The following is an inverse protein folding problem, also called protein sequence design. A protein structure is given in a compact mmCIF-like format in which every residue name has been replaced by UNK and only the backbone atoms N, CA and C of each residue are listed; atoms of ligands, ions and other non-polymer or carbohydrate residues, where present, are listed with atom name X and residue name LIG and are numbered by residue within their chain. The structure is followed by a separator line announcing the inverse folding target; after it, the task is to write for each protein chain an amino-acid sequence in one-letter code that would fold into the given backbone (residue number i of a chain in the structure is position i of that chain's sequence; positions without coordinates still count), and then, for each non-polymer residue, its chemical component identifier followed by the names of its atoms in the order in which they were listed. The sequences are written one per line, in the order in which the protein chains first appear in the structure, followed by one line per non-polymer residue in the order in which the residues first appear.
data_IF_793406335912
#
_entry.id   IF_793406335912
#
_cell.length_a   1.000
_cell.length_b   1.000
_cell.length_c   1.000
_cell.angle_alpha   90.00
_cell.angle_beta   90.00
_cell.angle_gamma   90.00
#
_symmetry.space_group_name_H-M   'P 1'
#
loop_
_entity.id
_entity.type
_entity.pdbx_description
1 polymer ?
#
# COMPACT_ATOMS: atom_id res chain seq x y z
N UNK A 1 -12.24 -20.49 -7.42
CA UNK A 1 -11.83 -20.43 -8.26
C UNK A 1 -11.97 -19.57 -9.64
N UNK A 2 -11.34 -19.56 -10.09
CA UNK A 2 -11.44 -18.16 -11.87
C UNK A 2 -11.86 -19.52 -12.72
N UNK A 3 -13.09 -19.22 -13.29
CA UNK A 3 -13.46 -19.94 -14.24
C UNK A 3 -12.81 -19.62 -15.70
N UNK A 4 -12.27 -21.43 -16.35
CA UNK A 4 -11.76 -21.22 -17.64
C UNK A 4 -12.06 -20.16 -18.80
N UNK A 5 -13.34 -20.13 -18.84
CA UNK A 5 -13.63 -19.04 -19.71
C UNK A 5 -13.20 -17.48 -19.59
N UNK A 6 -12.87 -17.28 -18.25
CA UNK A 6 -12.42 -16.01 -17.57
C UNK A 6 -10.33 -15.95 -18.04
N UNK A 7 -10.28 -16.90 -17.80
CA UNK A 7 -9.00 -17.28 -18.24
C UNK A 7 -8.40 -17.44 -19.79
N UNK A 8 -9.11 -17.83 -20.11
CA UNK A 8 -9.22 -17.67 -22.43
C UNK A 8 -9.38 -16.46 -22.46
N UNK A 9 -10.23 -15.40 -21.58
CA UNK A 9 -9.99 -14.06 -22.07
C UNK A 9 -8.75 -13.15 -21.61
N UNK A 10 -8.37 -13.74 -20.09
CA UNK A 10 -7.51 -12.82 -19.61
C UNK A 10 -6.34 -12.62 -20.47
N UNK A 11 -5.95 -11.47 -20.62
CA UNK A 11 -4.63 -10.96 -21.32
C UNK A 11 -3.02 -10.31 -20.22
N UNK A 12 -4.29 -9.56 -19.32
CA UNK A 12 -3.39 -9.53 -18.02
C UNK A 12 -3.94 -9.90 -16.39
N UNK A 13 -2.72 -10.09 -15.70
CA UNK A 13 -2.86 -10.14 -14.31
C UNK A 13 -2.37 -8.96 -13.84
N UNK A 14 -2.86 -8.28 -12.73
CA UNK A 14 -2.24 -7.19 -12.10
C UNK A 14 -2.15 -7.66 -10.62
N UNK A 15 -1.37 -7.54 -10.23
CA UNK A 15 -1.33 -8.10 -8.45
C UNK A 15 -0.85 -6.89 -7.62
N UNK A 16 -0.92 -6.70 -6.79
CA UNK A 16 -0.39 -5.22 -5.84
C UNK A 16 0.52 -5.88 -4.50
N UNK A 17 1.90 -6.28 -4.26
CA UNK A 17 2.58 -6.14 -2.87
C UNK A 17 3.25 -5.51 -2.30
N UNK A 18 4.05 -5.41 -1.55
CA UNK A 18 3.19 -5.12 -0.58
C UNK A 18 1.30 -4.54 -0.70
N UNK A 19 -0.27 -4.79 -0.47
CA UNK A 19 -0.97 -4.79 -0.62
C UNK A 19 -1.37 -3.35 0.20
N UNK A 20 -1.82 -2.58 -1.26
CA UNK A 20 -2.91 -0.70 -0.40
C UNK A 20 -4.00 -1.83 -0.56
N UNK A 21 -4.95 -1.90 0.41
CA UNK A 21 -4.68 -1.16 2.02
C UNK A 21 -4.58 -1.99 2.62
N UNK A 22 -4.31 -3.32 2.42
CA UNK A 22 -4.31 -4.31 3.54
C UNK A 22 -2.95 -4.36 4.27
N UNK A 23 -2.05 -4.18 3.67
CA UNK A 23 -0.30 -4.36 4.22
C UNK A 23 -0.01 -5.77 4.36
N UNK A 24 -0.62 -6.86 3.19
CA UNK A 24 -0.20 -7.98 3.29
C UNK A 24 0.95 -8.17 2.01
N UNK A 25 2.01 -8.91 2.34
CA UNK A 25 2.77 -9.05 1.62
C UNK A 25 2.57 -10.44 0.39
N UNK A 26 3.83 -10.35 -0.41
CA UNK A 26 3.38 -11.97 -1.12
C UNK A 26 4.45 -12.94 -0.49
N UNK A 27 4.35 -14.09 -0.78
CA UNK A 27 5.58 -15.27 -0.76
C UNK A 27 5.82 -15.65 -1.41
N UNK A 28 6.96 -16.61 -1.81
CA UNK A 28 7.70 -16.96 -3.23
C UNK A 28 7.15 -17.68 -3.40
N UNK A 29 5.51 -19.01 -2.75
CA UNK A 29 5.59 -19.99 -3.50
C UNK A 29 4.07 -19.44 -4.10
N UNK A 30 3.46 -17.95 -3.37
CA UNK A 30 2.67 -17.45 -4.35
C UNK A 30 3.17 -16.99 -5.89
N UNK A 31 4.16 -16.31 -5.54
CA UNK A 31 4.74 -15.64 -7.39
C UNK A 31 5.12 -16.86 -8.01
N UNK A 32 5.79 -18.29 -7.62
CA UNK A 32 6.38 -19.47 -8.50
C UNK A 32 4.45 -19.75 -8.88
N UNK A 33 3.57 -20.11 -8.10
CA UNK A 33 2.13 -20.40 -8.83
C UNK A 33 1.79 -19.30 -9.88
N UNK A 34 1.87 -17.86 -9.82
CA UNK A 34 1.45 -16.80 -11.00
C UNK A 34 2.29 -17.20 -11.84
N UNK A 35 3.32 -17.40 -11.25
CA UNK A 35 4.24 -17.70 -12.94
C UNK A 35 4.24 -18.64 -14.00
N UNK A 36 4.01 -20.17 -12.91
CA UNK A 36 3.69 -21.13 -13.74
C UNK A 36 2.12 -21.14 -14.58
N UNK A 37 0.94 -20.17 -13.84
CA UNK A 37 -0.31 -20.10 -14.40
C UNK A 37 0.07 -19.22 -15.67
N UNK A 38 0.23 -18.17 -15.18
CA UNK A 38 1.12 -17.23 -16.00
C UNK A 38 1.44 -17.80 -17.73
N UNK A 39 2.00 -18.88 -17.61
CA UNK A 39 2.93 -19.73 -18.71
C UNK A 39 2.14 -20.61 -19.25
N UNK A 40 1.04 -21.50 -18.35
CA UNK A 40 -0.13 -21.90 -18.82
C UNK A 40 -0.66 -21.14 -19.59
N UNK A 41 -1.44 -20.19 -18.98
CA UNK A 41 -2.97 -19.25 -19.55
C UNK A 41 -2.80 -18.32 -20.71
N UNK A 42 -0.95 -17.87 -20.34
CA UNK A 42 -0.70 -17.27 -22.00
C UNK A 42 -1.27 -15.56 -21.53
N UNK A 43 -0.84 -15.18 -20.55
CA UNK A 43 -1.18 -14.04 -19.95
C UNK A 43 0.11 -13.06 -19.03
N UNK A 44 0.13 -11.57 -19.33
CA UNK A 44 1.28 -11.15 -18.58
C UNK A 44 0.71 -10.95 -17.14
N UNK A 45 1.71 -10.90 -16.47
CA UNK A 45 1.54 -10.52 -15.03
C UNK A 45 2.35 -8.89 -14.57
N UNK A 46 1.64 -7.89 -14.46
CA UNK A 46 2.27 -6.44 -13.95
C UNK A 46 2.06 -7.01 -12.59
N UNK A 47 3.37 -6.58 -11.58
CA UNK A 47 3.24 -6.33 -10.40
C UNK A 47 3.49 -5.39 -9.84
N UNK A 48 2.68 -4.14 -9.09
CA UNK A 48 2.83 -2.92 -8.90
C UNK A 48 3.64 -3.17 -7.26
N UNK A 49 4.36 -2.56 -7.37
CA UNK A 49 5.64 -3.11 -6.82
C UNK A 49 6.10 -1.36 -5.76
N UNK A 50 4.99 -0.61 -6.12
CA UNK A 50 5.20 0.65 -5.79
C UNK A 50 5.74 0.87 -4.10
N UNK A 51 4.98 -0.22 -2.97
CA UNK A 51 5.46 -0.32 -1.90
C UNK A 51 6.33 -1.48 -1.46
N UNK A 52 6.93 -1.75 -2.57
CA UNK A 52 7.70 -3.24 -2.10
C UNK A 52 8.81 -2.80 -1.10
N UNK A 53 9.76 -1.33 -0.97
CA UNK A 53 10.31 -0.96 -0.09
C UNK A 53 10.02 -0.35 1.36
N UNK A 54 8.81 -0.96 1.71
CA UNK A 54 7.75 -0.81 2.47
C UNK A 54 7.79 -1.97 3.09
N UNK A 55 8.11 -3.03 3.37
CA UNK A 55 8.55 -4.27 3.52
C UNK A 55 8.73 -4.41 4.98
N UNK A 56 8.16 -4.81 6.16
CA UNK A 56 8.56 -4.32 7.71
C UNK A 56 9.06 -6.36 8.42
N UNK A 57 8.57 -7.12 7.61
CA UNK A 57 9.14 -8.68 8.08
C UNK A 57 9.85 -9.45 6.65
N UNK A 58 11.24 -9.00 7.06
CA UNK A 58 12.00 -9.69 6.31
C UNK A 58 12.91 -8.92 4.85
N UNK A 59 13.20 -9.60 4.09
CA UNK A 59 13.53 -8.54 2.55
C UNK A 59 12.97 -8.21 1.91
N UNK A 60 12.38 -7.39 1.31
CA UNK A 60 11.60 -6.85 -0.06
C UNK A 60 11.60 -8.03 -1.23
N UNK A 61 10.06 -8.74 -1.35
CA UNK A 61 10.47 -9.76 -2.03
C UNK A 61 10.04 -9.09 -3.46
N UNK A 62 10.87 -9.41 -4.43
CA UNK A 62 10.35 -8.74 -5.90
C UNK A 62 9.97 -10.26 -6.64
N UNK A 63 8.90 -9.88 -7.51
CA UNK A 63 8.34 -10.88 -8.18
C UNK A 63 9.10 -11.48 -9.32
N UNK A 64 10.51 -10.29 -9.75
CA UNK A 64 11.41 -10.57 -10.99
C UNK A 64 12.24 -11.25 -10.69
N UNK A 65 12.33 -11.77 -8.91
CA UNK A 65 13.57 -12.80 -8.30
C UNK A 65 12.69 -13.90 -8.99
N UNK A 66 11.77 -14.33 -8.82
CA UNK A 66 11.18 -15.62 -9.11
C UNK A 66 11.16 -16.10 -10.17
N UNK A 67 11.98 -17.73 -10.72
CA UNK A 67 12.31 -17.61 -11.57
C UNK A 67 11.22 -17.89 -12.85
N UNK A 68 12.11 -17.59 -14.32
CA UNK A 68 10.60 -17.85 -14.84
C UNK A 68 9.88 -16.25 -15.08
N UNK A 69 9.82 -15.56 -13.93
CA UNK A 69 9.10 -14.07 -13.88
C UNK A 69 9.25 -13.51 -15.23
N UNK A 70 10.44 -13.00 -15.16
CA UNK A 70 11.39 -12.30 -16.70
C UNK A 70 11.21 -13.00 -17.83
N UNK A 71 9.81 -13.82 -18.30
CA UNK A 71 9.40 -14.24 -19.70
C UNK A 71 7.95 -14.03 -19.43
N UNK A 72 7.45 -13.56 -18.17
CA UNK A 72 5.78 -13.42 -18.45
C UNK A 72 5.24 -12.16 -17.50
N UNK A 73 6.12 -11.21 -17.18
CA UNK A 73 5.54 -10.26 -16.81
C UNK A 73 7.11 -8.80 -16.21
N UNK A 74 6.10 -8.01 -15.63
CA UNK A 74 7.12 -6.65 -15.20
C UNK A 74 6.71 -6.30 -14.40
N UNK A 75 7.80 -5.76 -12.95
CA UNK A 75 7.24 -4.89 -12.17
C UNK A 75 7.24 -3.02 -12.39
N UNK A 76 5.99 -2.67 -11.52
CA UNK A 76 6.36 -1.16 -11.28
C UNK A 76 6.19 -0.93 -10.27
N UNK A 77 7.48 0.17 -10.29
CA UNK A 77 8.30 0.88 -9.07
C UNK A 77 7.80 1.84 -8.90
N UNK A 78 7.84 2.28 -7.58
CA UNK A 78 7.68 3.92 -7.20
C UNK A 78 8.47 4.41 -6.46
N UNK A 79 8.88 5.54 -6.58
CA UNK A 79 9.81 6.25 -5.56
C UNK A 79 8.97 7.30 -4.37
N UNK A 80 7.71 7.37 -4.82
CA UNK A 80 6.93 8.00 -3.72
C UNK A 80 6.82 7.21 -2.32
N UNK A 81 6.55 6.21 -2.35
CA UNK A 81 6.93 5.17 -1.01
C UNK A 81 7.84 4.89 -0.36
N UNK A 82 8.50 4.22 -0.82
CA UNK A 82 10.19 3.84 -0.16
C UNK A 82 11.16 4.86 0.08
N UNK A 83 11.16 5.78 -0.68
CA UNK A 83 11.94 7.00 -1.00
C UNK A 83 11.65 8.22 -0.24
N UNK A 84 10.24 8.64 -0.15
CA UNK A 84 9.92 9.64 0.32
C UNK A 84 9.34 10.45 -0.43
N UNK A 85 9.32 10.23 -1.47
CA UNK A 85 9.43 10.99 -2.57
C UNK A 85 8.25 11.45 -3.66
N UNK A 86 7.28 11.51 -2.96
CA UNK A 86 5.42 11.43 -3.13
C UNK A 86 5.70 12.60 -4.37
N UNK A 87 6.13 14.10 -3.93
CA UNK A 87 5.91 15.29 -4.51
C UNK A 87 6.80 15.18 -6.15
N UNK A 88 7.68 14.18 -6.46
CA UNK A 88 8.61 14.36 -7.07
C UNK A 88 7.42 13.77 -8.96
N UNK A 89 6.34 12.77 -8.25
CA UNK A 89 5.83 12.13 -9.42
C UNK A 89 7.04 11.11 -10.35
N UNK A 90 7.47 10.66 -9.58
CA UNK A 90 8.51 9.48 -10.60
C UNK A 90 7.97 8.00 -10.26
N UNK A 91 8.27 7.47 -10.77
CA UNK A 91 8.37 5.65 -11.12
C UNK A 91 8.83 5.52 -12.28
N UNK A 92 9.07 3.79 -12.34
CA UNK A 92 9.83 3.12 -13.26
C UNK A 92 9.41 1.42 -13.65
N UNK A 93 9.62 0.99 -14.92
CA UNK A 93 8.94 -0.22 -15.12
C UNK A 93 9.97 -0.88 -15.13
N UNK A 94 10.14 -1.98 -14.86
CA UNK A 94 11.48 -3.23 -14.77
C UNK A 94 10.39 -4.55 -15.54
N UNK A 95 11.57 -5.57 -16.10
CA UNK A 95 10.99 -6.77 -16.71
C UNK A 95 11.45 -7.36 -17.38
N UNK A 96 10.04 -7.84 -18.67
CA UNK A 96 10.18 -8.89 -19.59
C UNK A 96 10.30 -7.58 -20.82
N UNK A 97 11.79 -7.57 -21.52
CA UNK A 97 12.06 -6.89 -22.84
C UNK A 97 11.03 -6.14 -23.90
N UNK A 98 10.37 -7.01 -24.21
CA UNK A 98 8.85 -6.71 -24.95
C UNK A 98 7.69 -5.96 -24.13
N UNK A 99 7.79 -6.11 -23.14
CA UNK A 99 6.68 -5.32 -22.30
C UNK A 99 7.10 -3.84 -21.92
N UNK A 100 7.88 -4.11 -21.62
CA UNK A 100 8.95 -2.78 -21.61
C UNK A 100 8.86 -1.72 -22.56
N UNK A 101 9.33 -2.35 -24.12
CA UNK A 101 9.45 -1.72 -25.77
C UNK A 101 7.97 -1.16 -25.77
N UNK A 102 6.86 -1.94 -25.40
CA UNK A 102 5.35 -1.62 -25.54
C UNK A 102 5.18 -0.85 -25.16
N UNK A 103 5.72 -0.61 -23.48
CA UNK A 103 4.98 0.49 -22.36
C UNK A 103 6.13 2.03 -23.09
N UNK A 104 6.84 1.96 -23.50
CA UNK A 104 7.95 3.04 -23.67
C UNK A 104 7.10 3.56 -24.59
N UNK A 105 6.83 2.80 -26.31
CA UNK A 105 5.73 2.99 -27.66
C UNK A 105 4.71 4.16 -27.23
N UNK A 106 4.18 3.46 -25.98
CA UNK A 106 2.53 4.07 -25.86
C UNK A 106 3.05 5.76 -24.94
N UNK A 107 4.00 4.95 -23.83
CA UNK A 107 4.29 6.93 -23.55
C UNK A 107 5.07 7.89 -24.27
N UNK A 108 5.71 7.55 -25.15
CA UNK A 108 6.66 8.11 -25.89
C UNK A 108 4.76 9.37 -26.52
N UNK A 109 4.00 8.02 -27.01
CA UNK A 109 2.98 8.62 -27.67
C UNK A 109 2.11 9.73 -26.56
N UNK A 110 2.06 9.42 -25.63
CA UNK A 110 1.34 9.77 -24.33
C UNK A 110 2.00 11.42 -23.18
N UNK A 111 2.81 11.18 -22.89
CA UNK A 111 3.41 12.87 -22.37
C UNK A 111 4.73 13.13 -22.47
N UNK A 112 5.57 12.49 -23.55
CA UNK A 112 7.16 13.15 -24.35
C UNK A 112 8.09 12.87 -23.21
N UNK A 113 7.89 12.32 -21.92
CA UNK A 113 8.68 12.00 -20.95
C UNK A 113 9.01 13.05 -20.01
N UNK A 114 9.51 12.44 -18.93
CA UNK A 114 9.83 13.55 -17.53
C UNK A 114 10.81 14.68 -17.11
N UNK A 115 10.80 15.40 -16.54
CA UNK A 115 12.20 16.13 -16.28
C UNK A 115 13.50 15.35 -15.89
N UNK A 116 14.18 15.76 -16.62
CA UNK A 116 15.56 14.94 -16.64
C UNK A 116 15.44 14.78 -15.61
N UNK A 117 16.22 16.06 -14.44
CA UNK A 117 16.22 16.56 -13.31
C UNK A 117 15.81 15.56 -11.98
N UNK A 118 14.25 15.30 -12.35
CA UNK A 118 13.34 14.29 -11.24
C UNK A 118 14.35 12.88 -11.89
N UNK A 119 14.60 12.39 -12.92
CA UNK A 119 14.69 11.15 -13.38
C UNK A 119 16.51 11.05 -12.39
N UNK A 120 17.22 11.73 -12.56
CA UNK A 120 18.60 12.37 -12.35
C UNK A 120 18.98 11.66 -10.88
N UNK A 121 17.82 12.99 -10.03
CA UNK A 121 17.52 12.68 -8.47
C UNK A 121 17.28 10.86 -8.11
N UNK A 122 15.65 10.55 -8.82
CA UNK A 122 15.36 9.19 -8.77
C UNK A 122 16.87 8.19 -8.74
N UNK A 123 17.48 8.25 -9.84
CA UNK A 123 18.82 7.29 -9.95
C UNK A 123 19.38 7.47 -8.81
N UNK A 124 20.07 8.68 -8.51
CA UNK A 124 21.01 9.01 -6.92
C UNK A 124 20.22 8.44 -6.06
N UNK A 125 18.79 8.57 -5.39
CA UNK A 125 18.46 7.98 -4.31
C UNK A 125 18.45 6.03 -4.45
N UNK A 126 18.00 5.51 -5.61
CA UNK A 126 18.19 4.64 -6.10
C UNK A 126 19.40 3.44 -5.71
N UNK A 127 20.46 4.42 -5.70
CA UNK A 127 22.59 4.48 -4.99
C UNK A 127 22.48 4.58 -3.80
N UNK A 128 21.35 4.54 -2.89
CA UNK A 128 21.39 4.88 -1.51
C UNK A 128 20.46 4.40 -0.65
N UNK A 129 21.26 3.12 -0.49
CA UNK A 129 20.73 2.16 0.92
C UNK A 129 19.79 2.38 1.76
N UNK A 130 20.47 3.84 2.53
CA UNK A 130 20.21 4.31 3.58
C UNK A 130 18.46 4.79 3.56
N UNK A 131 18.17 5.25 2.37
CA UNK A 131 16.93 6.02 2.62
C UNK A 131 16.01 5.47 3.01
N UNK A 132 16.00 3.83 2.10
CA UNK A 132 14.55 3.27 2.34
C UNK A 132 14.35 2.79 3.69
N UNK A 133 15.93 2.34 4.05
CA UNK A 133 15.92 2.01 5.66
C UNK A 133 15.12 2.51 7.20
N UNK A 134 15.82 3.75 6.25
CA UNK A 134 15.56 5.37 6.90
C UNK A 134 13.87 5.23 6.96
N UNK A 135 12.93 5.30 5.93
CA UNK A 135 11.75 5.36 5.52
C UNK A 135 10.80 4.08 6.03
N UNK A 136 11.40 3.16 6.18
CA UNK A 136 10.87 1.88 6.62
C UNK A 136 11.23 1.81 8.03
N UNK A 137 11.98 2.17 9.06
CA UNK A 137 12.07 2.39 10.23
C UNK A 137 11.02 3.37 10.72
N UNK A 138 10.89 4.45 10.02
CA UNK A 138 9.67 5.93 10.59
C UNK A 138 8.78 5.01 10.66
N UNK A 139 8.14 4.56 9.37
CA UNK A 139 6.95 4.46 9.10
C UNK A 139 6.59 2.72 10.02
N UNK A 140 7.55 1.60 9.94
CA UNK A 140 6.90 0.58 11.46
C UNK A 140 7.17 1.40 12.40
N UNK A 141 7.66 2.13 13.49
CA UNK A 141 6.91 3.02 14.42
C UNK A 141 6.41 3.29 14.34
N UNK A 142 5.61 4.18 13.39
CA UNK A 142 4.26 5.03 13.48
C UNK A 142 3.25 3.99 13.83
N UNK A 143 3.44 3.36 12.40
CA UNK A 143 2.10 1.96 12.84
C UNK A 143 1.94 1.03 14.03
N UNK A 144 3.37 1.25 14.87
CA UNK A 144 3.06 0.80 16.19
C UNK A 144 2.44 1.33 16.98
N UNK A 145 3.17 2.65 17.12
CA UNK A 145 1.93 3.42 17.69
C UNK A 145 0.83 3.91 17.68
N UNK A 146 0.25 3.90 16.20
CA UNK A 146 -1.09 4.01 15.95
C UNK A 146 -1.85 2.64 16.20
N UNK A 147 -1.46 1.19 15.81
CA UNK A 147 -2.11 0.16 16.23
C UNK A 147 -2.39 -0.21 17.88
N UNK A 148 -1.54 0.88 18.68
CA UNK A 148 -1.33 0.57 19.87
C UNK A 148 -2.97 1.30 20.52
N UNK A 149 -2.48 2.53 20.10
CA UNK A 149 -3.50 3.49 20.29
C UNK A 149 -4.98 3.13 19.81
N UNK A 150 -5.43 2.78 18.75
CA UNK A 150 -6.37 2.60 17.91
C UNK A 150 -6.77 1.02 19.04
N UNK A 151 -6.26 -0.20 19.28
CA UNK A 151 -6.51 -1.09 20.00
C UNK A 151 -7.09 -0.85 21.47
N UNK A 152 -6.44 0.67 21.92
CA UNK A 152 -6.90 1.09 23.20
C UNK A 152 -7.95 1.57 23.09
N UNK A 153 -8.53 1.84 22.24
CA UNK A 153 -9.84 2.53 22.03
C UNK A 153 -10.80 1.37 20.92
N UNK A 154 -10.51 0.32 20.97
CA UNK A 154 -11.39 -0.49 20.72
C UNK A 154 -11.37 -1.18 19.19
N UNK A 155 -10.53 -0.82 18.75
CA UNK A 155 -9.81 -1.56 17.59
C UNK A 155 -9.60 -3.03 17.49
N UNK A 156 -9.40 -3.95 16.22
CA UNK A 156 -8.99 -5.06 16.73
C UNK A 156 -7.96 -5.20 15.40
N UNK A 157 -6.59 -4.56 15.63
CA UNK A 157 -5.67 -4.45 14.18
C UNK A 157 -4.56 -4.90 14.98
N UNK A 158 -3.64 -4.96 13.63
CA UNK A 158 -2.13 -5.20 13.73
C UNK A 158 -1.06 -4.63 13.00
N UNK A 159 -0.28 -4.85 13.40
CA UNK A 159 1.02 -4.21 12.22
C UNK A 159 0.96 -4.76 11.14
N UNK A 160 0.71 -4.29 10.03
CA UNK A 160 0.75 -5.09 9.00
C UNK A 160 2.55 -5.25 8.25
N UNK A 161 2.59 -6.10 7.43
CA UNK A 161 3.25 -6.95 7.04
C UNK A 161 4.37 -5.82 6.27
N UNK A 162 3.79 -4.68 5.50
CA UNK A 162 4.24 -3.81 4.67
C UNK A 162 3.23 -2.78 4.52
N UNK A 163 3.78 -1.41 3.50
CA UNK A 163 3.03 -0.58 3.53
C UNK A 163 3.00 0.79 4.50
N UNK A 164 2.47 1.89 4.40
CA UNK A 164 1.71 2.91 5.58
C UNK A 164 0.70 3.09 6.00
N UNK A 165 -0.26 2.15 5.48
CA UNK A 165 -1.60 1.83 5.69
C UNK A 165 -1.71 0.86 6.55
N UNK A 166 -2.74 0.90 7.47
CA UNK A 166 -3.58 0.59 8.60
C UNK A 166 -4.99 -0.04 8.10
N UNK A 167 -5.70 -1.10 7.95
CA UNK A 167 -6.64 -1.54 7.38
C UNK A 167 -7.02 -2.33 8.36
N UNK A 168 -8.01 -1.49 9.44
CA UNK A 168 -9.23 -2.00 10.18
C UNK A 168 -10.56 -2.31 10.23
N UNK A 169 -11.53 -2.89 11.05
CA UNK A 169 -12.54 -2.74 10.91
C UNK A 169 -13.29 -1.75 11.21
N UNK A 170 -14.14 -1.12 10.72
CA UNK A 170 -15.18 -0.13 10.88
C UNK A 170 -15.73 -0.49 12.19
N UNK A 171 -16.06 0.86 12.97
CA UNK A 171 -17.22 0.27 14.24
C UNK A 171 -18.64 0.47 13.32
N UNK A 172 -19.64 0.29 14.24
CA UNK A 172 -21.10 0.02 13.56
C UNK A 172 -22.10 0.83 14.32
N UNK A 173 -21.33 1.56 15.08
CA UNK A 173 -22.34 2.56 15.56
C UNK A 173 -21.44 3.42 16.81
N UNK A 174 -21.91 3.93 18.03
CA UNK A 174 -21.65 4.87 18.96
C UNK A 174 -22.66 4.18 20.24
N UNK A 175 -21.88 4.47 21.40
CA UNK A 175 -22.51 4.11 22.65
C UNK A 175 -23.92 5.17 22.68
N UNK A 176 -23.71 6.74 21.85
CA UNK A 176 -25.15 7.65 22.02
C UNK A 176 -25.84 7.26 21.15
N UNK A 177 -26.34 6.01 20.61
CA UNK A 177 -27.03 5.03 19.75
C UNK A 177 -27.12 5.73 17.88
N UNK A 178 -25.87 5.93 17.90
CA UNK A 178 -25.58 6.55 16.48
C UNK A 178 -25.34 4.77 16.01
N UNK A 179 -25.98 4.54 14.83
CA UNK A 179 -25.58 3.53 14.08
C UNK A 179 -25.17 3.40 12.24
N UNK A 180 -23.93 3.03 12.18
CA UNK A 180 -23.14 2.95 10.81
C UNK A 180 -23.47 2.11 10.24
N UNK A 181 -24.30 2.01 8.90
CA UNK A 181 -24.78 0.88 8.20
C UNK A 181 -23.44 0.25 6.88
N UNK A 182 -22.35 1.51 7.01
CA UNK A 182 -21.06 1.44 6.03
C UNK A 182 -19.74 2.01 6.69
N UNK A 183 -18.69 1.85 6.17
CA UNK A 183 -17.69 2.51 6.72
C UNK A 183 -17.58 4.11 6.27
N UNK A 184 -18.35 3.95 5.04
CA UNK A 184 -18.64 5.27 4.47
C UNK A 184 -19.16 6.38 6.30
N UNK A 185 -20.18 6.09 6.63
CA UNK A 185 -21.07 6.14 7.67
C UNK A 185 -19.97 7.03 8.75
N UNK A 186 -19.00 5.63 9.14
CA UNK A 186 -18.23 5.79 10.24
C UNK A 186 -17.17 6.51 10.00
N UNK A 187 -16.85 6.91 8.95
CA UNK A 187 -15.56 7.82 8.64
C UNK A 187 -15.91 9.19 8.58
N UNK A 188 -17.54 9.34 7.83
CA UNK A 188 -18.01 10.95 7.82
C UNK A 188 -18.39 11.12 9.33
N UNK A 189 -18.71 10.15 10.71
CA UNK A 189 -18.98 10.96 11.40
C UNK A 189 -17.45 11.37 12.38
N UNK A 190 -16.55 10.40 12.03
CA UNK A 190 -14.90 10.73 12.55
C UNK A 190 -14.66 12.33 11.82
N UNK A 191 -14.79 12.23 10.88
CA UNK A 191 -14.41 13.01 10.52
C UNK A 191 -14.92 14.86 10.88
N UNK A 192 -16.42 14.86 10.87
CA UNK A 192 -17.05 15.98 11.32
C UNK A 192 -16.99 16.36 12.52
N UNK A 193 -17.37 15.07 13.67
CA UNK A 193 -17.09 15.42 14.74
C UNK A 193 -15.75 15.22 15.68
N UNK A 194 -14.74 14.69 15.35
CA UNK A 194 -13.67 14.32 15.72
C UNK A 194 -12.41 14.76 14.90
N UNK A 195 -12.56 15.60 13.66
CA UNK A 195 -11.48 15.76 12.50
C UNK A 195 -10.15 14.96 12.90
N UNK A 196 -10.88 13.11 12.98
CA UNK A 196 -9.74 12.15 12.38
C UNK A 196 -10.38 11.54 10.59
N UNK A 197 -9.19 11.79 9.70
CA UNK A 197 -9.56 11.17 8.47
C UNK A 197 -8.83 10.02 8.19
N UNK A 198 -10.14 9.09 7.73
CA UNK A 198 -9.96 7.77 7.28
C UNK A 198 -10.81 7.93 5.87
N UNK A 199 -9.88 6.42 4.84
CA UNK A 199 -10.84 6.32 3.99
C UNK A 199 -11.90 4.89 3.94
N UNK A 200 -12.91 4.79 3.53
CA UNK A 200 -13.98 3.62 3.95
C UNK A 200 -13.75 3.31 2.87
N UNK A 201 -13.77 1.85 3.37
CA UNK A 201 -13.33 0.58 2.00
C UNK A 201 -14.90 -0.11 2.48
N UNK A 202 -15.74 -0.59 1.98
CA UNK A 202 -16.95 -1.23 1.57
C UNK A 202 -16.61 -2.71 0.71
N UNK A 203 -16.26 -2.21 -0.14
CA UNK A 203 -16.32 -3.59 -1.24
C UNK A 203 -16.01 -5.15 -0.96
N UNK A 204 -15.33 -5.02 0.30
CA UNK A 204 -14.80 -6.44 0.87
C UNK A 204 -15.03 -6.30 2.56
N UNK A 205 -16.22 -6.12 2.90
CA UNK A 205 -16.49 -5.55 4.14
C UNK A 205 -16.35 -4.05 4.48
N UNK A 206 -16.95 -4.22 5.74
CA UNK A 206 -16.61 -2.54 6.36
C UNK A 206 -15.41 -2.13 6.76
N UNK A 207 -14.69 -1.88 6.79
CA UNK A 207 -12.98 -1.34 6.92
C UNK A 207 -12.71 0.06 6.58
N UNK A 208 -12.24 0.38 7.89
CA UNK A 208 -11.56 2.40 7.55
C UNK A 208 -10.08 1.75 7.51
N UNK A 209 -9.36 2.53 6.36
CA UNK A 209 -8.10 2.72 5.81
C UNK A 209 -7.63 4.25 6.89
N UNK A 210 -6.15 3.38 7.53
CA UNK A 210 -5.39 4.77 8.03
C UNK A 210 -4.32 4.88 7.85
N UNK A 211 -3.44 6.25 7.54
CA UNK A 211 -2.59 6.51 7.52
C UNK A 211 -1.44 7.34 8.10
N UNK A 212 -0.38 6.86 8.32
CA UNK A 212 0.96 6.92 9.35
C UNK A 212 2.04 8.17 8.68
N UNK A 213 1.15 8.60 7.24
CA UNK A 213 1.82 9.26 6.43
C UNK A 213 1.69 11.65 7.62
N UNK A 214 1.17 11.24 8.43
CA UNK A 214 1.01 12.29 9.33
C UNK A 214 1.97 13.47 9.49
N UNK A 215 2.27 14.82 9.52
CA UNK A 215 3.61 15.50 9.84
C UNK A 215 3.66 15.72 11.34
N UNK A 216 4.98 15.00 11.42
CA UNK A 216 5.30 15.40 12.93
C UNK A 216 7.08 15.70 12.52
N UNK A 217 7.36 16.17 13.09
CA UNK A 217 9.28 16.79 13.27
C UNK A 217 9.87 15.85 14.19
N UNK A 218 9.09 15.36 14.89
CA UNK A 218 10.15 14.40 16.13
C UNK A 218 9.60 13.60 16.82
N UNK A 219 9.43 12.59 17.62
CA UNK A 219 8.91 11.26 18.34
C UNK A 219 8.27 11.24 19.28
N UNK A 220 8.25 12.55 19.86
CA UNK A 220 7.76 12.95 20.89
C UNK A 220 5.85 14.13 20.38
N UNK A 221 6.40 14.48 19.28
CA UNK A 221 5.63 15.07 18.05
C UNK A 221 4.70 13.95 18.08
N UNK A 222 4.89 12.64 17.34
CA UNK A 222 4.46 11.57 16.91
C UNK A 222 3.49 11.14 18.89
N UNK A 223 4.32 10.91 19.77
CA UNK A 223 3.28 10.48 21.00
C UNK A 223 2.40 11.49 21.27
N UNK A 224 2.43 12.67 20.97
CA UNK A 224 1.50 14.19 21.19
C UNK A 224 0.35 13.64 20.24
N UNK A 225 0.61 13.41 18.96
CA UNK A 225 -0.68 13.16 18.19
C UNK A 225 -1.43 11.88 18.54
N UNK A 226 -0.56 11.11 18.61
CA UNK A 226 -1.13 9.67 19.36
C UNK A 226 -2.38 9.90 20.97
N UNK A 227 -1.66 10.25 21.53
CA UNK A 227 -2.19 11.04 22.74
C UNK A 227 -3.84 11.64 22.24
N UNK A 228 -3.64 12.65 21.32
CA UNK A 228 -4.54 13.78 21.23
C UNK A 228 -6.00 12.93 20.05
N UNK A 229 -5.17 11.81 19.40
CA UNK A 229 -6.19 10.79 18.42
C UNK A 229 -6.61 9.76 19.40
N UNK A 230 -6.26 9.27 20.47
CA UNK A 230 -6.64 8.55 21.49
C UNK A 230 -8.05 8.85 22.36
N UNK A 231 -7.55 10.44 22.83
CA UNK A 231 -8.84 11.04 23.32
C UNK A 231 -9.99 11.17 22.43
N UNK A 232 -9.70 11.67 21.24
CA UNK A 232 -11.23 11.73 20.42
C UNK A 232 -12.29 10.62 20.15
N UNK A 233 -10.86 9.36 19.75
CA UNK A 233 -11.65 8.62 19.79
C UNK A 233 -12.49 8.03 20.94
N UNK A 234 -11.58 8.11 21.97
CA UNK A 234 -12.58 7.87 23.24
C UNK A 234 -13.57 8.14 23.48
N UNK A 235 -13.88 9.83 22.64
CA UNK A 235 -14.78 10.97 23.15
C UNK A 235 -16.15 10.43 21.83
N UNK A 236 -15.59 9.39 20.84
CA UNK A 236 -16.24 9.01 19.96
C UNK A 236 -17.38 7.95 20.20
N UNK A 237 -17.03 6.82 21.34
CA UNK A 237 -17.66 6.21 21.84
C UNK A 237 -18.41 5.13 20.58
N UNK A 238 -17.08 4.79 20.12
CA UNK A 238 -17.30 4.05 19.47
C UNK A 238 -17.47 2.47 19.44
N UNK A 239 -18.71 2.03 18.72
CA UNK A 239 -19.29 0.30 19.40
C UNK A 239 -19.07 -0.75 17.99
N UNK A 240 -18.62 -2.29 18.31
CA UNK A 240 -18.32 -3.08 17.51
C UNK A 240 -19.18 -4.21 16.94
#
# INVERSE_FOLDING_TARGET
AVPDDVYRRTKLLVLNYPNSPTGRTATADFYAKVVALAKEKQFVVVQDAAHIMLTFDGEPLSFLQTPGAMDVGVEVHSMSKGYDMIGWRMGFVCGHPKIVSAFADVKDNSDSGQFIATQKAAAAALDNDSIPDQVNKKYRRRLEKLVTTLNECGFECEVPGGTYFLYAKSPVGTQSGKSFAAAEDATRYLIEEFGIVTVPWDNAGAYLRFSVTYVAATEADEDALMEDTKRRLGDAGLTW
#
